data_IF_511065357103
#
_entry.id   IF_511065357103
#
_cell.length_a   1.000
_cell.length_b   1.000
_cell.length_c   1.000
_cell.angle_alpha   90.00
_cell.angle_beta   90.00
_cell.angle_gamma   90.00
#
_symmetry.space_group_name_H-M   'P 1'
#
loop_
_entity.id
_entity.type
_entity.pdbx_description
1 polymer ?
#
# COMPACT_ATOMS: atom_id res chain seq x y z
N UNK A 1 12.05 1.05 20.60
CA UNK A 1 13.11 0.37 19.99
C UNK A 1 13.72 1.41 19.67
N UNK A 2 15.43 1.61 20.53
CA UNK A 2 16.58 2.42 20.61
C UNK A 2 17.26 2.70 18.74
N UNK A 3 16.68 3.39 17.83
CA UNK A 3 16.86 3.68 16.08
C UNK A 3 18.61 4.65 16.45
N UNK A 4 18.97 4.58 17.25
CA UNK A 4 20.74 5.68 17.66
C UNK A 4 21.51 5.28 16.79
N UNK A 5 21.18 4.15 15.70
CA UNK A 5 22.24 4.03 14.90
C UNK A 5 21.40 3.47 13.40
N UNK A 6 22.70 3.79 12.12
CA UNK A 6 21.94 3.83 10.62
C UNK A 6 21.11 2.39 10.18
N UNK A 7 21.79 1.65 10.93
CA UNK A 7 21.53 -0.06 10.50
C UNK A 7 20.23 -0.43 11.40
N UNK A 8 20.27 -0.16 12.61
CA UNK A 8 18.81 -0.11 13.07
C UNK A 8 17.82 0.85 12.99
N UNK A 9 17.66 1.82 12.27
CA UNK A 9 16.77 2.89 11.66
C UNK A 9 16.30 1.75 10.18
N UNK A 10 17.31 1.11 9.41
CA UNK A 10 16.69 0.93 8.78
C UNK A 10 15.87 -0.49 8.90
N UNK A 11 16.58 -1.54 9.74
CA UNK A 11 15.73 -2.76 10.08
C UNK A 11 14.12 -2.78 10.92
N UNK A 12 14.10 -1.07 11.30
CA UNK A 12 12.93 -0.81 12.08
C UNK A 12 12.35 -0.56 11.07
N UNK A 13 12.28 0.13 10.01
CA UNK A 13 12.01 0.78 9.01
C UNK A 13 11.76 -0.17 8.05
N UNK A 14 11.99 -1.15 7.86
CA UNK A 14 12.16 -2.67 6.91
C UNK A 14 11.11 -2.98 7.95
N UNK A 15 11.07 -3.38 9.49
CA UNK A 15 9.96 -3.98 10.06
C UNK A 15 8.20 -3.36 9.83
N UNK A 16 8.43 -1.87 9.98
CA UNK A 16 7.55 -1.20 9.91
C UNK A 16 6.88 -1.79 8.12
N UNK A 17 7.64 -1.63 7.53
CA UNK A 17 6.90 -2.05 5.64
C UNK A 17 6.53 -3.61 5.80
N UNK A 18 6.75 -4.33 6.83
CA UNK A 18 6.39 -5.42 6.65
C UNK A 18 5.44 -5.70 7.11
N UNK A 19 4.57 -4.78 8.53
CA UNK A 19 3.70 -4.74 9.42
C UNK A 19 2.80 -3.88 8.54
N UNK A 20 3.09 -2.63 7.26
CA UNK A 20 2.46 -2.24 6.64
C UNK A 20 1.64 -3.13 5.22
N UNK A 21 2.56 -4.19 5.11
CA UNK A 21 1.94 -5.23 3.73
C UNK A 21 0.91 -5.78 4.56
N UNK A 22 1.39 -6.47 5.58
CA UNK A 22 0.21 -7.44 6.14
C UNK A 22 -1.08 -6.74 6.78
N UNK A 23 -0.98 -5.45 6.97
CA UNK A 23 -2.26 -5.03 7.32
C UNK A 23 -2.89 -4.74 5.95
N UNK A 24 -2.25 -3.96 5.12
CA UNK A 24 -3.19 -3.74 3.79
C UNK A 24 -3.25 -4.71 2.88
N UNK A 25 -3.01 -5.73 3.10
CA UNK A 25 -3.59 -7.13 2.36
C UNK A 25 -5.14 -7.65 3.11
N UNK A 26 -4.82 -7.48 4.45
CA UNK A 26 -6.21 -7.15 5.02
C UNK A 26 -7.39 -5.84 4.58
N UNK A 27 -6.90 -4.88 4.63
CA UNK A 27 -7.96 -3.69 4.01
C UNK A 27 -8.46 -3.44 2.51
N UNK A 28 -7.51 -4.26 1.73
CA UNK A 28 -7.68 -4.28 0.52
C UNK A 28 -9.26 -5.67 0.34
N UNK A 29 -8.74 -6.71 0.80
CA UNK A 29 -9.97 -7.50 1.41
C UNK A 29 -11.47 -6.32 1.73
N UNK A 30 -11.39 -6.02 2.67
CA UNK A 30 -12.18 -5.12 3.22
C UNK A 30 -13.11 -4.04 2.11
N UNK A 31 -12.14 -2.94 1.56
CA UNK A 31 -12.02 -2.23 0.23
C UNK A 31 -12.90 -3.01 -1.06
N UNK A 32 -12.31 -4.12 -1.10
CA UNK A 32 -13.29 -4.99 -2.28
C UNK A 32 -14.25 -5.47 -1.73
N UNK A 33 -15.13 -5.84 -0.64
CA UNK A 33 -16.23 -6.27 -0.41
C UNK A 33 -17.21 -4.73 -0.18
N UNK A 34 -16.65 -3.49 -0.15
CA UNK A 34 -17.24 -2.49 0.08
C UNK A 34 -17.61 -1.86 -1.30
N UNK A 35 -16.43 -1.89 -2.49
CA UNK A 35 -16.37 -1.38 -3.53
C UNK A 35 -17.85 -2.20 -4.20
N UNK A 36 -18.43 -1.60 -5.58
CA UNK A 36 -19.70 -1.90 -6.13
C UNK A 36 -19.71 -2.42 -7.73
N UNK A 37 -18.54 -1.67 -8.28
CA UNK A 37 -18.14 -1.84 -9.90
C UNK A 37 -17.56 -3.26 -9.76
N UNK A 38 -17.29 -4.25 -10.82
CA UNK A 38 -16.59 -5.29 -10.54
C UNK A 38 -14.95 -4.93 -11.13
N UNK A 39 -14.63 -4.19 -11.90
CA UNK A 39 -13.48 -3.72 -12.17
C UNK A 39 -12.88 -3.22 -11.09
N UNK A 40 -13.21 -2.13 -10.14
CA UNK A 40 -12.85 -2.32 -8.83
C UNK A 40 -12.32 -3.29 -7.95
N UNK A 41 -13.52 -4.24 -7.85
CA UNK A 41 -12.80 -5.27 -7.08
C UNK A 41 -12.09 -6.24 -7.80
N UNK A 42 -11.92 -6.15 -8.95
CA UNK A 42 -10.79 -6.78 -9.97
C UNK A 42 -9.49 -6.82 -9.44
N UNK A 43 -9.51 -5.00 -9.51
CA UNK A 43 -8.08 -4.57 -9.51
C UNK A 43 -7.34 -4.65 -7.68
N UNK A 44 -8.91 -4.47 -6.91
CA UNK A 44 -8.11 -4.45 -5.15
C UNK A 44 -7.75 -6.06 -5.40
N UNK A 45 -8.47 -7.32 -5.74
CA UNK A 45 -7.81 -8.45 -5.70
C UNK A 45 -6.93 -9.24 -6.06
N UNK A 46 -6.42 -8.41 -7.42
CA UNK A 46 -5.29 -8.95 -8.00
C UNK A 46 -3.66 -7.69 -7.20
N UNK A 47 -4.06 -6.72 -6.76
CA UNK A 47 -3.23 -5.97 -6.02
C UNK A 47 -3.22 -6.54 -4.49
N UNK A 48 -4.43 -7.19 -4.31
CA UNK A 48 -4.00 -7.62 -2.81
C UNK A 48 -3.10 -8.84 -2.87
N UNK A 49 -2.92 -9.53 -4.12
CA UNK A 49 -1.93 -10.98 -3.89
C UNK A 49 -0.74 -10.06 -4.39
N UNK A 50 -0.48 -9.32 -5.05
CA UNK A 50 0.83 -8.37 -4.99
C UNK A 50 1.05 -7.98 -3.32
N UNK A 51 0.65 -7.66 -2.59
CA UNK A 51 0.83 -7.22 -1.52
C UNK A 51 1.40 -8.06 -0.91
N UNK A 52 0.48 -9.07 -0.11
CA UNK A 52 1.04 -10.96 -0.62
C UNK A 52 2.81 -10.98 -0.70
N UNK A 53 2.82 -10.49 -1.96
CA UNK A 53 3.94 -11.33 -2.57
C UNK A 53 4.96 -10.05 -2.10
N UNK A 54 4.61 -8.69 -1.51
CA UNK A 54 5.42 -7.41 -1.26
C UNK A 54 5.59 -8.23 0.33
N UNK A 55 4.73 -8.79 0.81
CA UNK A 55 5.18 -8.81 2.34
C UNK A 55 6.43 -10.11 2.54
N UNK A 56 6.43 -10.99 1.46
CA UNK A 56 7.06 -11.93 1.63
C UNK A 56 8.79 -11.91 0.65
N UNK A 57 8.53 -10.67 0.09
CA UNK A 57 10.09 -9.94 -0.78
C UNK A 57 10.54 -9.33 0.84
N UNK A 58 9.85 -8.94 1.73
CA UNK A 58 10.62 -7.98 3.13
C UNK A 58 11.02 -9.11 3.79
N UNK A 59 10.77 -10.27 4.02
CA UNK A 59 10.79 -11.47 4.74
C UNK A 59 11.90 -11.71 3.84
N UNK A 60 12.40 -11.93 3.03
CA UNK A 60 13.55 -11.88 2.22
C UNK A 60 14.63 -11.15 2.15
N UNK A 61 14.45 -9.67 2.45
CA UNK A 61 15.37 -8.97 2.97
C UNK A 61 15.87 -8.95 3.75
N UNK A 62 15.11 -9.47 5.09
CA UNK A 62 15.08 -9.70 6.39
C UNK A 62 16.46 -10.72 6.10
N UNK A 63 16.21 -12.01 5.82
CA UNK A 63 17.24 -13.31 5.20
C UNK A 63 18.84 -12.71 4.54
N UNK A 64 18.16 -11.93 3.46
CA UNK A 64 19.29 -11.36 2.85
C UNK A 64 20.44 -10.37 4.12
N UNK A 65 20.01 -10.04 4.96
CA UNK A 65 20.65 -9.38 5.73
C UNK A 65 21.33 -9.61 6.98
N UNK A 66 20.84 -11.09 7.22
CA UNK A 66 21.28 -11.93 8.46
C UNK A 66 20.43 -11.65 9.42
N UNK A 67 19.22 -10.91 9.74
CA UNK A 67 19.16 -10.54 10.45
C UNK A 67 17.07 -10.98 10.27
N UNK A 68 16.66 -10.90 12.02
CA UNK A 68 15.66 -11.99 12.53
C UNK A 68 14.50 -10.56 11.85
N UNK A 69 13.29 -11.10 11.24
CA UNK A 69 12.10 -9.95 11.30
C UNK A 69 11.80 -9.24 12.40
N UNK A 70 11.99 -7.85 11.92
CA UNK A 70 11.57 -7.10 13.00
C UNK A 70 10.03 -6.89 12.80
N UNK A 71 9.42 -6.96 14.21
CA UNK A 71 7.70 -6.67 14.29
C UNK A 71 7.37 -5.25 14.49
N UNK A 72 8.24 -4.33 14.05
CA UNK A 72 7.71 -3.29 13.97
C UNK A 72 6.32 -2.83 13.87
N UNK A 73 5.33 -1.72 14.38
CA UNK A 73 4.28 -1.37 13.97
C UNK A 73 4.35 -0.21 12.98
N UNK A 74 3.20 -0.35 12.10
CA UNK A 74 3.34 0.95 11.31
C UNK A 74 1.76 1.42 11.44
N UNK A 75 1.86 2.38 12.67
CA UNK A 75 0.95 3.52 13.16
C UNK A 75 0.07 4.20 12.31
N UNK A 76 0.95 4.73 11.12
CA UNK A 76 0.02 5.28 10.05
C UNK A 76 -0.94 4.79 9.22
N UNK A 77 -0.50 3.47 8.92
CA UNK A 77 -1.59 2.66 7.79
C UNK A 77 -2.68 1.91 9.12
N UNK A 78 -2.12 1.65 10.28
CA UNK A 78 -3.62 1.42 10.99
C UNK A 78 -4.53 2.98 11.20
N UNK A 79 -3.91 3.75 11.54
CA UNK A 79 -4.30 5.50 11.19
C UNK A 79 -5.62 6.10 9.90
N UNK A 80 -5.24 5.33 8.84
CA UNK A 80 -5.59 5.66 7.52
C UNK A 80 -6.40 4.85 7.78
N UNK A 81 -6.45 3.27 7.71
CA UNK A 81 -7.59 2.17 7.64
C UNK A 81 -8.99 2.80 8.47
N UNK A 82 -8.28 3.43 9.85
CA UNK A 82 -9.64 3.79 10.66
C UNK A 82 -10.25 4.71 9.95
N UNK A 83 -9.66 5.34 9.15
CA UNK A 83 -10.54 7.03 8.17
C UNK A 83 -10.81 6.20 7.35
N UNK A 84 -10.40 5.70 6.51
CA UNK A 84 -11.21 5.12 5.41
C UNK A 84 -12.38 4.49 5.77
N UNK A 85 -12.61 3.34 7.16
CA UNK A 85 -13.86 2.38 7.46
C UNK A 85 -14.66 3.02 7.66
N UNK A 86 -14.42 4.55 8.85
CA UNK A 86 -15.31 5.73 9.43
C UNK A 86 -16.27 5.99 7.61
N UNK A 87 -15.08 6.53 6.91
CA UNK A 87 -15.36 7.11 6.15
C UNK A 87 -16.40 6.49 5.16
N UNK A 88 -16.12 5.50 4.20
CA UNK A 88 -17.14 4.20 4.03
C UNK A 88 -18.41 4.21 4.43
N UNK A 89 -18.54 4.31 6.08
CA UNK A 89 -19.61 3.57 6.77
C UNK A 89 -20.43 5.12 6.46
N UNK A 90 -19.87 6.38 6.68
CA UNK A 90 -21.06 7.80 6.65
C UNK A 90 -21.20 8.00 5.38
N UNK A 91 -20.77 7.36 4.27
CA UNK A 91 -20.87 8.11 2.56
C UNK A 91 -22.33 7.40 1.85
N UNK A 92 -22.91 7.88 1.60
CA UNK A 92 -24.13 7.37 0.06
C UNK A 92 -23.62 5.89 -0.48
N UNK A 93 -24.39 5.53 -0.41
CA UNK A 93 -23.81 3.82 -0.89
C UNK A 93 -23.59 4.95 -2.61
N UNK A 94 -24.12 5.36 -3.79
CA UNK A 94 -23.94 5.87 -4.48
C UNK A 94 -22.33 6.38 -4.87
N UNK A 95 -21.50 6.76 -3.86
CA UNK A 95 -20.03 7.52 -3.98
C UNK A 95 -19.41 6.57 -2.94
N UNK A 96 -19.69 4.70 -2.37
CA UNK A 96 -18.44 4.29 -2.22
C UNK A 96 -17.58 3.88 -2.50
N UNK A 97 -17.62 3.60 -4.09
CA UNK A 97 -16.65 3.05 -5.15
C UNK A 97 -15.77 4.29 -5.24
N UNK A 98 -16.34 5.91 -5.42
CA UNK A 98 -15.43 6.81 -4.91
C UNK A 98 -13.99 7.22 -3.95
N UNK A 99 -14.93 6.48 -2.89
CA UNK A 99 -14.24 6.45 -1.64
C UNK A 99 -13.27 5.65 -1.07
N UNK A 100 -13.49 4.23 -2.02
CA UNK A 100 -12.60 2.61 -1.62
C UNK A 100 -11.10 3.63 -2.81
N UNK A 101 -11.77 4.04 -4.11
CA UNK A 101 -10.64 4.66 -4.60
C UNK A 101 -9.52 5.49 -4.28
N UNK A 102 -10.05 6.65 -3.12
CA UNK A 102 -9.49 7.39 -2.33
C UNK A 102 -8.53 7.07 -1.44
N UNK A 103 -9.53 5.50 -0.98
CA UNK A 103 -8.51 5.34 0.52
C UNK A 103 -7.03 4.00 -0.26
N UNK A 104 -7.82 3.66 -1.46
CA UNK A 104 -6.28 3.15 -2.33
C UNK A 104 -5.41 3.82 -2.90
N UNK A 105 -5.61 4.70 -3.28
CA UNK A 105 -4.96 6.07 -3.82
C UNK A 105 -3.49 7.01 -2.87
N UNK A 106 -4.23 6.95 -1.50
CA UNK A 106 -4.09 7.53 -0.04
C UNK A 106 -2.36 6.53 -0.08
N UNK A 107 -3.46 4.92 0.60
CA UNK A 107 -2.07 3.61 0.59
C UNK A 107 -1.19 3.90 -0.10
N UNK A 108 -1.13 3.63 -1.26
CA UNK A 108 -0.62 3.67 -2.70
C UNK A 108 0.82 4.90 -2.58
N UNK A 109 0.28 5.88 -2.41
CA UNK A 109 1.40 7.00 -2.38
C UNK A 109 2.18 6.87 -0.67
N UNK A 110 1.62 6.48 0.13
CA UNK A 110 2.16 6.15 1.29
C UNK A 110 3.20 4.73 1.06
N UNK A 111 2.93 3.46 0.34
CA UNK A 111 3.51 2.58 0.14
C UNK A 111 5.01 3.02 -0.72
N UNK A 112 4.22 3.93 -1.42
CA UNK A 112 5.42 4.39 -2.67
C UNK A 112 6.38 5.08 -1.65
N UNK A 113 6.24 6.00 -0.76
CA UNK A 113 7.30 6.97 -0.20
C UNK A 113 8.15 5.83 0.62
N UNK A 114 7.36 5.02 1.17
CA UNK A 114 8.32 4.27 2.25
C UNK A 114 9.20 3.07 1.14
N UNK A 115 8.81 2.65 0.60
CA UNK A 115 9.36 2.29 -0.09
C UNK A 115 11.14 2.98 -0.97
N UNK A 116 10.81 4.12 -2.11
CA UNK A 116 11.37 4.91 -2.29
C UNK A 116 12.71 5.36 -1.01
N UNK A 117 12.16 5.21 0.07
CA UNK A 117 13.12 5.47 1.20
C UNK A 117 13.92 4.46 1.38
N UNK A 118 13.78 3.55 1.64
CA UNK A 118 14.18 1.97 1.76
C UNK A 118 15.13 1.22 0.66
N UNK A 119 14.65 1.66 -0.36
CA UNK A 119 15.63 1.08 -1.58
C UNK A 119 16.53 2.64 -1.79
N UNK A 120 16.99 3.61 -0.91
CA UNK A 120 18.08 4.69 -1.28
C UNK A 120 18.57 4.32 -0.19
N UNK A 121 18.29 4.14 1.15
CA UNK A 121 19.12 2.75 2.24
C UNK A 121 19.92 1.85 1.84
N UNK A 122 19.03 1.03 0.79
CA UNK A 122 19.81 0.32 0.42
C UNK A 122 21.07 0.04 -0.21
N UNK A 123 20.51 1.00 -1.24
CA UNK A 123 22.08 0.86 -2.24
C UNK A 123 23.23 1.84 -1.49
N UNK A 124 22.42 2.82 -0.75
CA UNK A 124 23.78 3.41 0.53
C UNK A 124 24.98 2.07 1.20
N UNK A 125 24.02 0.83 1.72
CA UNK A 125 24.96 0.42 2.13
C UNK A 125 25.48 -1.05 1.30
N UNK A 126 25.58 -0.86 -0.09
CA UNK A 126 25.79 -1.91 -1.06
C UNK A 126 24.97 -3.25 -0.70
N UNK A 127 23.50 -3.02 -0.02
CA UNK A 127 22.61 -4.39 -0.29
C UNK A 127 22.10 -4.32 -1.54
N UNK A 128 22.33 -4.61 -2.73
CA UNK A 128 21.83 -4.51 -4.00
C UNK A 128 20.68 -5.49 -3.97
N UNK A 129 20.68 -6.79 -3.40
CA UNK A 129 19.88 -7.75 -3.74
C UNK A 129 18.38 -7.20 -2.77
N UNK A 130 18.95 -6.49 -1.88
CA UNK A 130 17.83 -6.49 -0.92
C UNK A 130 16.87 -5.04 -1.76
N UNK A 131 17.13 -3.76 -2.40
CA UNK A 131 17.15 -2.64 -2.97
C UNK A 131 16.58 -3.42 -4.27
N UNK A 132 16.47 -4.65 -5.01
CA UNK A 132 15.98 -5.09 -6.07
C UNK A 132 14.49 -5.42 -5.62
N UNK A 133 14.73 -6.45 -4.78
CA UNK A 133 13.24 -7.27 -4.11
C UNK A 133 12.34 -5.79 -4.07
N UNK A 134 12.92 -4.91 -3.12
CA UNK A 134 12.30 -3.18 -2.83
C UNK A 134 11.88 -2.88 -3.88
N UNK A 135 12.33 -3.08 -5.59
CA UNK A 135 12.36 -2.17 -5.99
C UNK A 135 11.18 -2.85 -6.77
N UNK A 136 10.75 -4.30 -7.05
CA UNK A 136 9.75 -4.86 -7.10
C UNK A 136 8.34 -4.54 -6.72
N UNK A 137 8.54 -4.15 -5.44
CA UNK A 137 7.21 -3.74 -4.48
C UNK A 137 6.46 -2.38 -5.22
N UNK A 138 8.10 -1.80 -4.92
CA UNK A 138 7.91 -0.12 -5.39
C UNK A 138 7.12 0.30 -6.93
N UNK A 139 7.35 -0.53 -8.16
CA UNK A 139 7.40 -0.72 -9.40
C UNK A 139 5.47 -1.28 -9.33
N UNK A 140 5.36 -2.38 -7.97
CA UNK A 140 3.55 -2.56 -8.59
C UNK A 140 2.81 -1.58 -7.83
N UNK A 141 3.16 -0.97 -6.33
CA UNK A 141 2.60 0.27 -6.17
C UNK A 141 2.51 1.27 -7.25
N UNK A 142 3.38 1.65 -7.57
CA UNK A 142 3.30 3.10 -8.94
C UNK A 142 2.41 2.36 -9.80
N UNK A 143 2.22 1.13 -10.59
CA UNK A 143 1.20 0.61 -11.24
C UNK A 143 -0.09 0.69 -10.59
N UNK A 144 0.00 0.25 -9.37
CA UNK A 144 -1.76 -0.02 -8.85
C UNK A 144 -2.43 1.59 -8.85
N UNK A 145 -1.06 2.53 -8.08
CA UNK A 145 -1.93 3.84 -8.43
C UNK A 145 -2.33 4.40 -9.28
N UNK A 146 -1.24 3.97 -10.70
CA UNK A 146 -1.93 4.67 -11.70
C UNK A 146 -3.37 3.75 -12.58
N UNK A 147 -3.48 2.75 -11.71
CA UNK A 147 -5.02 2.19 -12.26
C UNK A 147 -5.63 2.66 -11.02
N UNK A 148 -5.93 2.53 -9.91
CA UNK A 148 -7.06 3.87 -9.16
C UNK A 148 -7.08 5.08 -9.83
N UNK A 149 -5.92 6.04 -10.19
CA UNK A 149 -6.39 6.76 -10.74
C UNK A 149 -6.91 7.42 -12.05
N UNK A 150 -6.91 6.30 -12.79
CA UNK A 150 -7.56 6.18 -14.18
C UNK A 150 -8.66 5.42 -13.96
N UNK A 151 -9.33 5.07 -13.14
CA UNK A 151 -10.43 4.38 -12.64
C UNK A 151 -11.25 5.33 -12.05
N UNK A 152 -10.10 6.37 -11.25
CA UNK A 152 -11.44 7.68 -10.03
C UNK A 152 -11.55 8.27 -11.64
N UNK A 153 -10.86 9.00 -12.52
CA UNK A 153 -10.96 9.51 -13.50
C UNK A 153 -12.48 9.07 -13.67
N UNK A 154 -12.32 8.40 -14.78
CA UNK A 154 -13.47 7.53 -15.52
C UNK A 154 -14.66 7.66 -14.79
N UNK A 155 -14.82 7.37 -13.17
CA UNK A 155 -15.85 7.73 -12.35
C UNK A 155 -16.75 9.17 -12.38
N UNK A 156 -15.51 10.02 -12.60
CA UNK A 156 -15.90 11.30 -12.23
C UNK A 156 -16.74 12.12 -13.27
N UNK A 157 -15.66 11.69 -14.40
CA UNK A 157 -16.43 12.11 -15.75
C UNK A 157 -17.94 11.56 -16.14
N UNK A 158 -17.95 10.31 -15.77
CA UNK A 158 -19.58 9.58 -15.74
C UNK A 158 -20.56 10.18 -14.58
N UNK A 159 -19.85 10.83 -13.47
CA UNK A 159 -20.82 11.71 -12.61
C UNK A 159 -21.01 12.71 -13.14
N UNK A 160 -20.23 13.37 -13.68
CA UNK A 160 -20.47 14.93 -14.33
C UNK A 160 -21.43 14.64 -15.67
N UNK A 161 -21.31 13.73 -16.47
CA UNK A 161 -22.25 13.61 -17.63
C UNK A 161 -23.74 13.22 -17.21
N UNK A 162 -23.72 12.44 -16.19
CA UNK A 162 -25.48 11.88 -15.64
C UNK A 162 -25.82 13.62 -15.30
N UNK A 163 -25.00 14.01 -14.42
CA UNK A 163 -25.79 15.58 -13.83
C UNK A 163 -26.20 16.50 -14.84
N UNK A 164 -25.66 16.46 -16.18
CA UNK A 164 -25.80 17.53 -17.14
C UNK A 164 -26.93 16.60 -18.05
N UNK A 165 -27.72 15.57 -17.93
CA UNK A 165 -28.41 15.07 -19.10
C UNK A 165 -30.15 14.88 -17.98
#
# INVERSE_FOLDING_TARGET
MNTSTLPKSFSFKLGSAHNMEKKLFEVLEELEQAAHRDEIKQALREHREETRQHAMNIEQCFALLGEDIDDSPCPVVEAMTKEGKATIKKTDDSLVDAIVLVAATESEHYEIAVYETLITNAHARGATQVAELLQQNLDQDKHALEVARSTMNTIAEQGIAATNA
#
